data_IF_111087202554
#
_entry.id   IF_111087202554
#
_cell.length_a   1.000
_cell.length_b   1.000
_cell.length_c   1.000
_cell.angle_alpha   90.00
_cell.angle_beta   90.00
_cell.angle_gamma   90.00
#
_symmetry.space_group_name_H-M   'P 1'
#
loop_
_entity.id
_entity.type
_entity.pdbx_description
1 polymer ?
#
# COMPACT_ATOMS: atom_id res chain seq x y z
N UNK A 1 -11.09 -11.66 -31.12
CA UNK A 1 -11.40 -10.59 -30.21
C UNK A 1 -10.75 -9.02 -31.05
N UNK A 2 -11.55 -8.00 -30.54
CA UNK A 2 -11.42 -6.70 -31.67
C UNK A 2 -9.94 -6.30 -30.94
N UNK A 3 -9.28 -5.24 -31.77
CA UNK A 3 -8.51 -4.61 -30.99
C UNK A 3 -8.82 -3.68 -29.86
N UNK A 4 -10.26 -2.98 -30.19
CA UNK A 4 -10.72 -2.53 -29.13
C UNK A 4 -11.53 -3.01 -27.89
N UNK A 5 -11.55 -4.29 -27.87
CA UNK A 5 -11.86 -5.11 -26.80
C UNK A 5 -10.70 -5.34 -25.87
N UNK A 6 -9.92 -5.26 -26.54
CA UNK A 6 -8.19 -5.49 -25.98
C UNK A 6 -7.93 -4.32 -25.11
N UNK A 7 -7.53 -3.05 -26.13
CA UNK A 7 -7.14 -2.05 -25.17
C UNK A 7 -8.45 -1.74 -23.94
N UNK A 8 -9.78 -2.06 -24.52
CA UNK A 8 -10.73 -1.31 -22.96
C UNK A 8 -10.48 -2.80 -21.70
N UNK A 9 -10.06 -4.13 -21.71
CA UNK A 9 -9.88 -4.96 -21.01
C UNK A 9 -8.33 -4.82 -19.84
N UNK A 10 -7.32 -4.17 -21.28
CA UNK A 10 -5.70 -3.74 -20.34
C UNK A 10 -6.72 -2.16 -19.85
N UNK A 11 -6.71 -1.70 -19.98
CA UNK A 11 -7.46 -0.01 -18.86
C UNK A 11 -8.24 -0.61 -18.15
N UNK A 12 -9.04 -1.50 -17.88
CA UNK A 12 -10.02 -1.67 -17.05
C UNK A 12 -9.25 -2.45 -15.69
N UNK A 13 -8.08 -3.25 -15.91
CA UNK A 13 -7.18 -4.28 -15.81
C UNK A 13 -6.24 -2.95 -15.22
N UNK A 14 -5.42 -1.92 -15.70
CA UNK A 14 -4.87 -0.74 -14.80
C UNK A 14 -5.74 0.02 -13.90
N UNK A 15 -6.77 0.44 -14.33
CA UNK A 15 -7.88 1.40 -13.12
C UNK A 15 -8.01 0.04 -11.94
N UNK A 16 -8.40 -1.34 -11.90
CA UNK A 16 -8.09 -1.73 -10.88
C UNK A 16 -7.09 -1.78 -9.97
N UNK A 17 -5.64 -2.19 -10.60
CA UNK A 17 -4.49 -1.74 -10.01
C UNK A 17 -4.27 -0.71 -9.62
N UNK A 18 -4.71 0.75 -9.72
CA UNK A 18 -4.95 2.00 -9.11
C UNK A 18 -5.81 2.24 -7.88
N UNK A 19 -6.44 1.71 -7.98
CA UNK A 19 -7.79 1.54 -7.14
C UNK A 19 -6.97 0.70 -5.94
N UNK A 20 -6.97 -0.34 -5.96
CA UNK A 20 -5.96 -1.50 -4.84
C UNK A 20 -4.97 -0.65 -4.54
N UNK A 21 -4.42 0.14 -5.68
CA UNK A 21 -3.13 1.13 -4.80
C UNK A 21 -3.63 2.34 -3.66
N UNK A 22 -4.43 2.53 -4.39
CA UNK A 22 -5.13 3.68 -3.43
C UNK A 22 -6.10 3.25 -1.86
N UNK A 23 -6.96 2.01 -2.18
CA UNK A 23 -7.41 1.32 -1.02
C UNK A 23 -5.69 0.84 -0.19
N UNK A 24 -5.03 0.61 -0.40
CA UNK A 24 -4.06 0.29 -0.02
C UNK A 24 -2.96 1.63 1.17
N UNK A 25 -3.00 2.82 0.01
CA UNK A 25 -2.68 4.04 0.72
C UNK A 25 -3.49 4.89 1.46
N UNK A 26 -4.85 4.32 1.46
CA UNK A 26 -5.77 4.54 2.46
C UNK A 26 -5.82 4.27 3.68
N UNK A 27 -5.24 2.61 4.20
CA UNK A 27 -4.58 1.79 5.18
C UNK A 27 -3.66 2.43 5.68
N UNK A 28 -2.54 2.38 4.62
CA UNK A 28 -1.23 2.76 5.36
C UNK A 28 -1.20 4.31 6.31
N UNK A 29 -1.91 4.83 5.46
CA UNK A 29 -2.38 6.80 5.47
C UNK A 29 -3.16 6.59 7.19
N UNK A 30 -4.10 5.82 7.41
CA UNK A 30 -4.62 5.98 8.77
C UNK A 30 -3.80 5.14 9.38
N UNK A 31 -2.92 4.08 9.59
CA UNK A 31 -1.81 3.86 10.22
C UNK A 31 -0.70 4.80 10.36
N UNK A 32 -0.51 5.75 9.68
CA UNK A 32 0.59 6.74 9.71
C UNK A 32 0.10 8.08 10.18
N UNK A 33 -1.39 7.97 10.64
CA UNK A 33 -2.11 8.72 11.14
C UNK A 33 -1.78 8.63 12.60
N UNK A 34 -1.89 7.27 13.04
CA UNK A 34 -2.54 6.73 14.32
C UNK A 34 -0.29 7.24 15.05
N UNK A 35 0.37 7.03 14.34
CA UNK A 35 2.14 6.73 14.85
C UNK A 35 2.16 8.30 15.07
N UNK A 36 2.10 9.30 13.91
CA UNK A 36 2.35 10.41 13.80
C UNK A 36 1.72 11.34 14.54
N UNK A 37 0.40 11.40 13.92
CA UNK A 37 -0.59 12.35 14.73
C UNK A 37 -1.15 12.17 16.22
N UNK A 38 -1.45 10.65 16.39
CA UNK A 38 -1.80 10.13 17.69
C UNK A 38 -0.91 9.99 18.91
N UNK A 39 0.44 9.86 18.27
CA UNK A 39 1.23 9.88 18.64
C UNK A 39 1.73 7.85 19.47
N UNK A 40 1.03 7.06 18.85
CA UNK A 40 0.64 5.59 19.22
C UNK A 40 2.05 4.97 18.44
N UNK A 41 3.20 4.57 19.67
CA UNK A 41 4.47 3.82 19.00
C UNK A 41 4.69 2.71 18.08
N UNK A 42 4.93 2.67 17.00
CA UNK A 42 5.03 1.15 16.54
C UNK A 42 4.92 -0.11 17.44
N UNK A 43 4.52 -1.12 17.28
CA UNK A 43 4.35 -2.11 18.14
C UNK A 43 5.67 -3.34 16.65
N UNK A 44 6.41 -4.22 16.82
CA UNK A 44 7.59 -4.78 16.03
C UNK A 44 6.91 -5.39 15.05
N UNK A 45 5.67 -6.01 15.41
CA UNK A 45 4.34 -7.09 14.67
C UNK A 45 4.17 -5.90 13.42
N UNK A 46 3.36 -4.64 14.04
CA UNK A 46 2.93 -3.81 12.90
C UNK A 46 3.83 -3.24 12.10
N UNK A 47 4.81 -3.36 12.34
CA UNK A 47 5.97 -2.87 11.54
C UNK A 47 6.18 -3.85 9.81
N UNK A 48 6.18 -5.06 10.81
CA UNK A 48 5.62 -6.24 9.63
C UNK A 48 4.82 -6.63 9.11
N UNK A 49 3.57 -5.94 9.39
CA UNK A 49 2.35 -5.73 8.95
C UNK A 49 2.59 -4.30 7.44
N UNK A 50 3.09 -3.43 7.79
CA UNK A 50 3.21 -2.09 7.08
C UNK A 50 4.39 -2.61 5.99
N UNK A 51 5.72 -3.35 6.37
CA UNK A 51 6.05 -3.85 5.31
C UNK A 51 5.43 -4.46 4.37
N UNK A 52 5.13 -5.87 5.10
CA UNK A 52 4.20 -6.74 4.00
C UNK A 52 2.83 -5.67 3.01
N UNK A 53 2.15 -4.80 3.68
CA UNK A 53 1.36 -4.01 3.04
C UNK A 53 2.28 -3.53 1.42
N UNK A 54 3.57 -2.67 2.09
CA UNK A 54 4.16 -2.40 1.13
C UNK A 54 4.53 -3.35 -0.07
N UNK A 55 5.25 -4.08 0.35
CA UNK A 55 5.26 -5.98 -0.52
C UNK A 55 4.32 -6.06 -1.22
N UNK A 56 3.10 -5.88 -1.31
CA UNK A 56 1.60 -6.21 -1.86
C UNK A 56 1.06 -5.29 -2.58
N UNK A 57 1.93 -4.11 -2.36
CA UNK A 57 1.55 -2.86 -3.40
C UNK A 57 2.72 -3.07 -4.77
N UNK A 58 4.17 -3.49 -4.13
CA UNK A 58 4.82 -3.85 -5.29
C UNK A 58 4.86 -4.66 -6.68
N UNK A 59 3.71 -5.45 -6.56
CA UNK A 59 3.19 -6.03 -7.88
C UNK A 59 2.12 -5.27 -8.52
N UNK A 60 1.41 -4.45 -8.26
CA UNK A 60 0.38 -3.53 -8.64
C UNK A 60 1.48 -2.32 -9.57
N UNK A 61 2.39 -2.06 -8.42
CA UNK A 61 3.47 -0.93 -9.27
C UNK A 61 3.79 -1.47 -10.42
N UNK A 62 4.74 -2.93 -10.07
CA UNK A 62 5.34 -2.97 -11.29
C UNK A 62 4.59 -3.22 -12.83
N UNK A 63 2.93 -3.77 -12.36
CA UNK A 63 2.55 -4.04 -13.35
C UNK A 63 2.20 -2.80 -14.34
N UNK A 64 1.75 -1.70 -13.62
CA UNK A 64 1.56 -0.56 -14.08
C UNK A 64 2.84 -0.07 -14.92
N UNK A 65 3.95 -0.28 -14.43
CA UNK A 65 5.36 0.40 -15.08
C UNK A 65 5.73 -0.62 -16.06
N UNK A 66 6.03 -1.56 -15.79
CA UNK A 66 5.99 -2.70 -17.31
C UNK A 66 5.17 -4.00 -17.63
N UNK A 67 3.93 -3.56 -17.63
CA UNK A 67 3.12 -4.30 -18.27
C UNK A 67 2.50 -5.22 -17.24
N UNK A 68 1.46 -5.39 -17.50
CA UNK A 68 0.69 -6.80 -16.82
C UNK A 68 1.27 -7.78 -16.67
N UNK A 69 1.86 -8.57 -16.09
CA UNK A 69 2.25 -10.13 -15.81
C UNK A 69 1.53 -10.67 -14.59
N UNK A 70 1.87 -11.97 -14.96
CA UNK A 70 1.22 -12.83 -13.51
C UNK A 70 2.44 -13.23 -12.81
N UNK A 71 3.81 -12.74 -13.10
CA UNK A 71 4.82 -13.06 -11.83
C UNK A 71 4.61 -11.86 -11.10
N UNK A 72 4.38 -10.60 -11.67
CA UNK A 72 3.97 -9.66 -10.64
C UNK A 72 3.36 -9.60 -9.39
N UNK A 73 1.88 -10.36 -9.79
CA UNK A 73 0.64 -10.43 -8.36
C UNK A 73 1.21 -11.67 -8.04
N UNK A 74 2.24 -12.62 -8.25
CA UNK A 74 3.14 -13.95 -7.22
C UNK A 74 3.80 -12.95 -6.33
N UNK A 75 4.45 -12.19 -6.67
CA UNK A 75 5.41 -11.15 -5.47
C UNK A 75 4.29 -10.31 -4.37
N UNK A 76 3.44 -10.09 -4.98
CA UNK A 76 2.53 -9.42 -4.36
C UNK A 76 1.46 -10.73 -3.11
N UNK A 77 1.25 -11.60 -3.86
CA UNK A 77 0.40 -12.49 -3.00
C UNK A 77 1.66 -13.19 -1.92
N UNK A 78 2.87 -12.96 -2.49
CA UNK A 78 4.00 -14.03 -1.53
C UNK A 78 4.17 -12.94 -0.52
N UNK A 79 4.77 -11.58 -0.45
CA UNK A 79 4.68 -10.30 0.43
C UNK A 79 3.29 -10.50 1.40
N UNK A 80 1.65 -10.88 0.61
CA UNK A 80 0.66 -10.20 1.47
C UNK A 80 0.22 -11.74 2.72
N UNK A 81 0.78 -12.94 1.87
CA UNK A 81 1.18 -14.20 3.38
C UNK A 81 1.73 -13.54 4.17
N UNK A 82 3.36 -13.12 3.83
CA UNK A 82 4.20 -13.08 4.69
C UNK A 82 3.80 -12.06 5.73
N UNK A 83 3.19 -10.79 5.39
CA UNK A 83 2.47 -9.79 6.51
C UNK A 83 1.29 -10.30 7.14
N UNK A 84 0.04 -11.59 6.30
CA UNK A 84 -0.48 -12.31 6.84
C UNK A 84 -0.33 -13.15 8.18
N UNK A 85 0.83 -13.62 7.83
CA UNK A 85 1.39 -14.37 9.24
C UNK A 85 1.61 -13.57 10.48
N UNK A 86 2.60 -11.83 9.92
CA UNK A 86 2.65 -11.29 11.11
C UNK A 86 1.02 -10.90 11.78
N UNK A 87 0.00 -10.72 10.94
CA UNK A 87 -1.36 -10.44 11.66
C UNK A 87 -1.89 -11.30 12.71
N UNK A 88 -1.61 -12.84 11.65
CA UNK A 88 -2.44 -14.11 12.51
C UNK A 88 -1.54 -14.25 13.80
N UNK A 89 -0.87 -14.31 13.88
CA UNK A 89 0.27 -13.96 15.22
C UNK A 89 0.13 -12.83 16.06
N UNK A 90 -0.26 -12.05 15.38
CA UNK A 90 -0.64 -10.68 16.52
C UNK A 90 -2.22 -11.34 17.18
N UNK A 91 -2.82 -11.25 16.28
CA UNK A 91 -4.46 -11.85 16.50
C UNK A 91 -4.57 -13.25 18.04
N UNK A 92 -3.42 -14.26 17.81
CA UNK A 92 -3.26 -15.06 18.70
C UNK A 92 -2.91 -14.68 19.94
N UNK A 93 -1.85 -14.18 19.89
CA UNK A 93 -1.03 -12.98 21.52
C UNK A 93 -2.00 -12.81 21.92
N UNK A 94 -3.12 -12.14 21.30
CA UNK A 94 -4.33 -11.02 22.01
C UNK A 94 -5.59 -12.22 21.88
N UNK A 95 -5.95 -13.32 21.73
CA UNK A 95 -7.08 -14.20 21.86
C UNK A 95 -6.90 -15.12 23.25
N UNK A 96 -5.33 -15.44 23.18
CA UNK A 96 -5.15 -16.32 24.20
C UNK A 96 -4.98 -16.01 25.66
N UNK A 97 -5.25 -14.54 25.79
CA UNK A 97 -5.41 -14.34 27.61
C UNK A 97 -6.62 -13.53 27.73
N UNK A 98 -7.66 -14.05 27.98
CA UNK A 98 -9.14 -13.23 28.73
C UNK A 98 -9.28 -11.87 28.96
N UNK A 99 -8.75 -11.30 29.60
CA UNK A 99 -8.49 -10.19 30.21
C UNK A 99 -7.13 -9.16 29.66
N UNK A 100 -7.18 -9.66 28.30
CA UNK A 100 -6.19 -8.33 27.56
C UNK A 100 -7.01 -7.56 27.28
N UNK A 101 -6.98 -6.43 27.67
CA UNK A 101 -7.16 -5.41 26.51
C UNK A 101 -6.76 -4.77 24.74
N UNK A 102 -6.22 -5.72 24.49
CA UNK A 102 -5.60 -5.82 22.86
C UNK A 102 -4.81 -4.56 22.71
N UNK A 103 -3.97 -4.67 21.75
CA UNK A 103 -3.20 -3.65 21.12
C UNK A 103 -3.69 -2.78 20.10
N UNK A 104 -3.49 -1.53 20.74
CA UNK A 104 -3.70 -0.39 19.95
C UNK A 104 -5.52 -0.24 19.46
N UNK A 105 -6.17 0.84 18.63
CA UNK A 105 -7.69 0.91 18.87
C UNK A 105 -8.35 0.42 18.44
N UNK A 106 -9.57 -0.09 18.18
CA UNK A 106 -10.40 -0.44 17.65
C UNK A 106 -11.39 0.33 16.95
N UNK A 107 -11.58 -0.46 15.19
CA UNK A 107 -12.16 0.71 13.98
C UNK A 107 -13.14 -0.75 14.27
N UNK A 108 -14.74 -0.15 14.35
CA UNK A 108 -16.03 -1.42 14.28
C UNK A 108 -15.66 -2.33 15.21
N UNK A 109 -15.06 -1.83 16.26
CA UNK A 109 -15.10 -3.34 17.21
C UNK A 109 -13.93 -4.40 16.92
N UNK A 110 -13.00 -4.10 15.84
CA UNK A 110 -12.09 -4.77 15.61
C UNK A 110 -10.69 -4.37 15.95
N UNK A 111 -10.03 -4.83 16.72
CA UNK A 111 -8.13 -4.04 16.08
C UNK A 111 -8.01 -4.19 14.88
N UNK A 112 -6.65 -3.02 15.12
CA UNK A 112 -6.01 -2.84 13.79
C UNK A 112 -5.80 -4.47 13.12
N UNK A 113 -4.91 -4.94 13.94
CA UNK A 113 -4.48 -6.05 13.47
C UNK A 113 -5.37 -7.10 12.74
N UNK A 114 -6.52 -7.04 13.22
CA UNK A 114 -7.29 -7.83 12.22
C UNK A 114 -7.59 -7.34 11.19
N UNK A 115 -8.18 -6.18 10.95
CA UNK A 115 -8.34 -5.53 9.76
C UNK A 115 -6.98 -5.47 8.74
N UNK A 116 -5.86 -5.66 9.57
CA UNK A 116 -4.32 -5.49 8.45
C UNK A 116 -4.74 -7.37 7.90
N UNK A 117 -5.18 -8.10 8.78
CA UNK A 117 -5.18 -9.62 7.70
C UNK A 117 -6.47 -9.33 6.87
N UNK A 118 -7.16 -8.97 7.08
CA UNK A 118 -8.36 -8.69 6.00
C UNK A 118 -8.10 -8.12 5.14
N UNK A 119 -6.95 -6.99 5.19
CA UNK A 119 -6.38 -6.17 3.91
C UNK A 119 -5.26 -7.20 2.84
N UNK A 120 -4.88 -7.90 3.72
CA UNK A 120 -4.17 -9.22 3.05
C UNK A 120 -4.92 -10.20 2.73
N UNK A 121 -5.95 -10.69 3.08
CA UNK A 121 -7.12 -11.24 2.93
C UNK A 121 -7.50 -10.91 1.26
N UNK A 122 -7.83 -10.16 1.19
CA UNK A 122 -8.36 -9.43 0.41
C UNK A 122 -7.20 -8.92 -0.58
N UNK A 123 -6.27 -8.50 -0.46
CA UNK A 123 -4.98 -8.62 -1.62
C UNK A 123 -5.02 -9.65 -2.47
N UNK A 124 -4.98 -11.20 -1.58
CA UNK A 124 -4.23 -12.24 -1.84
C UNK A 124 -5.83 -12.57 -2.96
N UNK A 125 -7.22 -12.52 -2.68
CA UNK A 125 -8.32 -13.34 -3.52
C UNK A 125 -8.26 -12.08 -4.28
N UNK A 126 -7.93 -10.45 -4.52
CA UNK A 126 -7.66 -9.98 -5.33
C UNK A 126 -7.13 -10.19 -6.44
N UNK A 127 -5.73 -10.43 -6.22
CA UNK A 127 -4.49 -10.78 -7.18
C UNK A 127 -5.06 -12.21 -7.98
N UNK A 128 -5.60 -12.97 -6.68
CA UNK A 128 -6.16 -14.33 -7.71
C UNK A 128 -7.14 -14.37 -8.61
N UNK A 129 -8.15 -13.39 -8.28
CA UNK A 129 -9.01 -12.83 -9.14
C UNK A 129 -8.46 -12.34 -10.64
N UNK A 130 -7.59 -11.58 -10.53
CA UNK A 130 -6.93 -10.82 -11.89
C UNK A 130 -6.14 -11.96 -12.24
N UNK A 131 -5.50 -12.85 -11.73
CA UNK A 131 -4.81 -13.92 -12.24
C UNK A 131 -5.67 -14.68 -13.49
N UNK A 132 -7.48 -15.18 -12.81
CA UNK A 132 -7.62 -15.32 -14.06
C UNK A 132 -8.21 -14.64 -15.23
N UNK A 133 -7.62 -13.29 -15.76
CA UNK A 133 -8.15 -12.81 -16.65
C UNK A 133 -6.78 -13.25 -17.23
N UNK A 134 -6.77 -13.72 -18.41
CA UNK A 134 -6.13 -13.71 -19.57
C UNK A 134 -5.65 -12.98 -20.22
N UNK A 135 -6.65 -11.88 -21.02
CA UNK A 135 -6.51 -11.39 -21.59
C UNK A 135 -5.57 -10.17 -21.81
N UNK A 136 -5.81 -9.15 -20.36
CA UNK A 136 -4.25 -8.36 -20.09
C UNK A 136 -2.67 -9.05 -19.87
N UNK A 137 -3.25 -10.36 -19.62
CA UNK A 137 -1.94 -11.00 -19.24
C UNK A 137 -0.85 -11.19 -20.47
N UNK A 138 -1.53 -11.70 -21.40
CA UNK A 138 -1.16 -12.18 -22.70
C UNK A 138 -0.65 -11.81 -24.29
N UNK A 139 -1.78 -10.23 -23.87
CA UNK A 139 -1.84 -9.27 -24.79
C UNK A 139 -0.23 -8.47 -25.14
N UNK A 140 0.88 -8.95 -24.28
CA UNK A 140 2.07 -8.30 -24.56
C UNK A 140 2.11 -6.62 -23.88
N UNK A 141 1.21 -6.13 -22.98
CA UNK A 141 1.13 -5.10 -22.16
C UNK A 141 2.79 -4.31 -21.86
N UNK A 142 3.17 -2.74 -22.42
CA UNK A 142 4.41 -2.72 -21.87
C UNK A 142 4.54 -1.36 -20.85
N UNK A 143 2.88 -1.53 -20.33
CA UNK A 143 2.54 -0.27 -19.05
C UNK A 143 1.96 0.91 -19.53
N UNK A 144 1.71 1.55 -18.68
CA UNK A 144 1.41 3.10 -18.74
C UNK A 144 1.97 4.09 -19.38
N UNK A 145 3.54 3.87 -19.55
CA UNK A 145 4.48 4.89 -19.98
C UNK A 145 3.61 5.30 -21.65
N UNK A 146 3.18 4.08 -22.34
CA UNK A 146 3.36 5.01 -23.36
C UNK A 146 1.54 5.36 -23.90
N UNK A 147 1.01 5.01 -22.92
CA UNK A 147 -0.42 5.95 -22.61
C UNK A 147 -0.55 7.63 -22.30
N UNK A 148 -0.92 8.33 -23.24
CA UNK A 148 -1.07 9.68 -22.73
C UNK A 148 -1.97 9.98 -22.43
N UNK A 149 -2.43 11.13 -20.96
CA UNK A 149 -3.48 11.34 -20.69
C UNK A 149 -3.21 11.35 -18.52
N UNK A 150 -4.50 11.40 -18.32
CA UNK A 150 -4.67 11.60 -16.53
C UNK A 150 -4.24 10.08 -16.10
N UNK A 151 -4.69 9.00 -16.64
CA UNK A 151 -4.00 8.14 -16.63
C UNK A 151 -2.88 7.91 -15.87
N UNK A 152 -2.02 8.38 -16.69
CA UNK A 152 -0.52 8.42 -16.93
C UNK A 152 -0.04 9.12 -15.30
N UNK A 153 -0.41 10.38 -15.50
CA UNK A 153 -0.32 10.97 -14.03
C UNK A 153 -1.00 10.92 -12.94
N UNK A 154 -2.03 10.70 -13.26
CA UNK A 154 -2.70 9.38 -11.58
C UNK A 154 -1.30 8.54 -11.45
N UNK A 155 -1.23 7.58 -12.43
CA UNK A 155 -0.48 6.23 -11.84
C UNK A 155 1.01 7.17 -11.38
N UNK A 156 1.87 7.72 -11.75
CA UNK A 156 2.61 8.54 -11.08
C UNK A 156 2.55 8.82 -9.51
N UNK A 157 1.14 9.52 -9.60
CA UNK A 157 1.33 10.06 -8.23
C UNK A 157 0.74 8.98 -7.56
N UNK A 158 0.23 7.87 -7.06
CA UNK A 158 0.31 6.75 -6.91
C UNK A 158 1.35 5.99 -6.57
N UNK A 159 2.08 5.86 -7.48
CA UNK A 159 3.24 5.26 -7.01
C UNK A 159 4.25 6.33 -6.38
N UNK A 160 4.53 7.36 -6.79
CA UNK A 160 4.80 8.84 -5.80
C UNK A 160 4.54 8.18 -4.56
N UNK A 161 3.00 8.31 -4.18
CA UNK A 161 2.71 8.27 -2.79
C UNK A 161 3.10 6.72 -2.02
N UNK A 162 3.07 5.90 -2.80
CA UNK A 162 3.45 4.38 -2.38
C UNK A 162 5.34 4.55 -1.75
N UNK A 163 5.77 5.53 -2.75
CA UNK A 163 7.13 5.67 -2.54
C UNK A 163 7.27 6.51 -1.30
N UNK A 164 6.17 7.38 -1.11
CA UNK A 164 6.48 8.15 -0.42
C UNK A 164 6.31 7.78 1.52
N UNK A 165 5.21 7.04 1.29
CA UNK A 165 5.05 6.05 2.83
C UNK A 165 5.86 5.50 2.87
N UNK A 166 6.94 4.24 2.30
CA UNK A 166 7.99 3.87 2.57
C UNK A 166 9.36 4.89 3.27
N UNK A 167 9.12 5.39 2.57
CA UNK A 167 9.89 6.23 3.04
C UNK A 167 9.45 7.14 4.39
N UNK A 168 8.63 7.76 4.35
CA UNK A 168 7.84 8.21 6.32
C UNK A 168 8.61 6.59 6.70
N UNK A 169 8.08 5.53 7.09
CA UNK A 169 7.92 4.31 7.09
C UNK A 169 9.67 4.00 7.96
N UNK A 170 10.69 4.06 6.77
CA UNK A 170 12.03 4.12 7.04
C UNK A 170 12.73 4.66 8.02
N UNK A 171 12.04 6.24 7.95
CA UNK A 171 12.58 7.19 8.41
C UNK A 171 12.35 7.80 10.04
N UNK A 172 11.14 7.05 9.94
CA UNK A 172 10.62 6.74 11.60
C UNK A 172 10.96 5.22 12.23
N UNK A 173 11.02 4.49 11.80
CA UNK A 173 11.32 3.28 12.56
C UNK A 173 12.97 3.31 13.16
N UNK A 174 13.64 3.73 12.05
CA UNK A 174 15.05 3.97 12.73
C UNK A 174 16.29 5.04 13.74
N UNK A 175 15.07 5.41 14.40
CA UNK A 175 15.28 6.63 15.50
C UNK A 175 14.22 5.80 16.82
N UNK A 176 13.10 4.90 16.16
CA UNK A 176 12.54 4.40 17.29
C UNK A 176 12.95 2.84 17.54
N UNK A 177 13.85 2.03 17.04
CA UNK A 177 14.03 0.67 16.94
C UNK A 177 15.48 0.90 16.75
N UNK A 178 16.20 1.90 16.36
CA UNK A 178 17.57 1.38 15.80
C UNK A 178 17.62 0.31 14.44
N UNK A 179 18.64 -0.17 14.61
CA UNK A 179 18.58 -1.47 13.56
C UNK A 179 18.51 -2.84 14.38
N UNK A 180 18.21 -3.01 15.38
CA UNK A 180 17.82 -4.14 16.05
C UNK A 180 16.15 -4.22 16.26
N UNK A 181 15.41 -5.00 16.97
CA UNK A 181 14.43 -5.64 17.27
C UNK A 181 13.72 -4.05 18.22
N UNK A 182 12.55 -3.52 17.83
CA UNK A 182 11.57 -2.26 18.75
C UNK A 182 11.29 -3.52 19.61
N UNK A 183 11.17 -2.33 20.97
CA UNK A 183 10.47 -2.67 22.52
C UNK A 183 9.45 -3.36 21.51
N UNK A 184 8.78 -4.85 22.64
CA UNK A 184 7.64 -5.26 23.04
C UNK A 184 6.42 -4.40 23.39
N UNK A 185 6.44 -3.27 23.94
CA UNK A 185 5.61 -2.22 24.79
C UNK A 185 5.93 -0.74 24.67
N UNK A 186 6.36 -0.02 23.87
CA UNK A 186 7.33 0.91 23.58
C UNK A 186 6.03 2.30 24.43
N UNK A 187 6.49 2.99 25.30
CA UNK A 187 5.63 4.29 25.54
C UNK A 187 5.13 5.19 25.01
N UNK A 188 3.91 5.85 24.84
CA UNK A 188 3.84 6.42 23.58
C UNK A 188 4.67 7.95 23.92
N UNK A 189 4.48 8.43 22.53
CA UNK A 189 5.31 10.03 22.33
C UNK A 189 4.39 10.70 22.18
N UNK A 190 4.91 12.22 22.12
CA UNK A 190 4.00 13.07 22.04
C UNK A 190 4.60 13.23 20.38
N UNK A 191 2.70 12.71 19.76
CA UNK A 191 2.47 12.89 18.24
C UNK A 191 2.27 14.57 17.70
N UNK A 192 2.24 14.73 16.89
CA UNK A 192 2.21 16.69 15.97
C UNK A 192 0.50 16.48 16.53
N UNK A 193 -0.65 15.80 17.27
CA UNK A 193 -1.55 15.97 17.29
C UNK A 193 -2.43 15.53 16.28
N UNK A 194 -3.51 15.32 16.28
CA UNK A 194 -4.54 14.92 15.73
C UNK A 194 -4.76 15.68 13.86
N UNK A 195 -4.93 16.92 14.14
CA UNK A 195 -5.10 17.72 13.05
C UNK A 195 -3.54 18.04 12.41
N UNK A 196 -2.49 17.64 13.13
CA UNK A 196 -1.50 17.95 12.50
C UNK A 196 -0.87 16.44 11.85
N UNK A 197 -1.52 15.42 12.41
CA UNK A 197 -1.71 14.00 11.86
C UNK A 197 -1.84 13.76 10.32
N UNK A 198 -3.37 14.76 10.04
CA UNK A 198 -4.34 14.38 8.80
C UNK A 198 -3.56 15.57 7.73
N UNK A 199 -3.04 16.75 9.00
CA UNK A 199 -2.26 17.90 7.75
C UNK A 199 -0.80 17.11 7.10
N UNK A 200 -0.45 16.25 7.97
CA UNK A 200 1.05 15.91 7.21
C UNK A 200 1.13 14.57 5.98
N UNK A 201 -0.44 13.95 5.98
CA UNK A 201 -0.77 13.05 5.31
C UNK A 201 -1.17 13.76 3.98
N UNK A 202 -1.75 14.63 4.00
CA UNK A 202 -2.24 15.58 3.24
C UNK A 202 -1.15 16.46 2.33
N UNK A 203 -0.44 16.77 3.02
CA UNK A 203 0.85 17.08 2.41
C UNK A 203 1.49 15.82 1.46
N UNK A 204 1.66 14.93 2.04
CA UNK A 204 2.35 13.57 1.51
C UNK A 204 1.55 13.45 0.04
N UNK A 205 -0.06 13.91 0.18
CA UNK A 205 -1.00 13.34 -0.71
C UNK A 205 -1.05 14.31 -1.73
N UNK A 206 -0.88 15.90 -1.65
CA UNK A 206 -0.15 17.20 -2.88
C UNK A 206 0.99 16.91 -2.93
N UNK A 207 1.91 16.80 -2.67
CA UNK A 207 3.27 16.43 -3.05
C UNK A 207 3.54 15.12 -4.23
N UNK A 208 2.58 13.78 -3.56
CA UNK A 208 2.46 12.68 -4.58
C UNK A 208 1.85 13.35 -6.06
N UNK A 209 0.80 14.09 -6.06
CA UNK A 209 -0.07 14.79 -6.75
C UNK A 209 0.81 15.89 -7.65
N UNK A 210 1.36 16.29 -7.29
CA UNK A 210 2.43 17.67 -8.44
C UNK A 210 3.28 16.75 -8.89
N UNK A 211 4.18 16.02 -8.03
CA UNK A 211 5.35 14.62 -8.78
C UNK A 211 4.90 14.35 -10.21
N UNK A 212 3.69 13.66 -9.45
CA UNK A 212 2.98 13.01 -10.43
C UNK A 212 2.35 13.37 -11.85
N UNK A 213 1.81 14.71 -12.14
CA UNK A 213 1.70 14.87 -13.04
C UNK A 213 2.70 16.10 -13.46
N UNK A 214 4.00 16.45 -12.75
CA UNK A 214 5.23 16.79 -13.43
C UNK A 214 5.93 15.70 -14.09
N UNK A 215 5.90 14.65 -13.60
CA UNK A 215 6.63 13.35 -14.73
C UNK A 215 6.00 13.13 -15.72
N UNK A 216 4.51 13.19 -15.85
CA UNK A 216 3.71 13.38 -16.96
C UNK A 216 3.76 14.17 -18.00
N UNK A 217 4.01 15.72 -17.74
CA UNK A 217 4.08 16.44 -18.18
C UNK A 217 5.78 16.87 -19.21
N UNK A 218 6.76 16.06 -18.12
CA UNK A 218 8.14 15.97 -18.89
C UNK A 218 8.22 15.08 -19.76
N UNK A 219 7.79 13.60 -19.87
CA UNK A 219 7.49 12.70 -20.42
C UNK A 219 6.95 12.85 -21.89
N UNK A 220 5.72 13.63 -21.95
CA UNK A 220 4.99 14.49 -22.93
C UNK A 220 5.61 15.36 -23.54
N UNK A 221 6.69 16.08 -23.21
CA UNK A 221 7.71 16.88 -23.55
C UNK A 221 8.38 16.33 -24.58
N UNK A 222 8.95 15.30 -24.22
CA UNK A 222 9.99 14.76 -24.86
C UNK A 222 9.61 13.08 -25.84
N UNK A 223 8.51 13.38 -25.91
CA UNK A 223 7.94 12.04 -26.62
C UNK A 223 7.66 13.67 -28.33
N UNK A 224 7.73 14.62 -28.28
CA UNK A 224 7.37 15.47 -29.56
C UNK A 224 9.09 15.76 -29.75
#
# INVERSE_FOLDING_TARGET
>A
MTRLSVERQVTLARIINILALVGLLGVLAGSLHLQLGVGEQPCPLCLVQRSGMIGLAVGPVMNLLWGMKAQHYAISILAACAGAAGSVRQIFLHVASPTDPGYGPEFFGFHLYTWAFVTFAVGVVGCAVLLFWNTPLVCGDQGISKQAGSLRAITYAVITAVFLDLLVITITVIPECGLGMCPDDPANISGFGDMGGWLFIAGLTVISLVVGFGLDRRKARHSQ
#
